data_IF_240314151177
#
_entry.id   IF_240314151177
#
_cell.length_a   1.000
_cell.length_b   1.000
_cell.length_c   1.000
_cell.angle_alpha   90.00
_cell.angle_beta   90.00
_cell.angle_gamma   90.00
#
_symmetry.space_group_name_H-M   'P 1'
#
loop_
_entity.id
_entity.type
_entity.pdbx_description
1 polymer ?
#
# COMPACT_ATOMS: atom_id res chain seq x y z
N UNK A 1 -12.90 -35.02 0.42
CA UNK A 1 -12.67 -34.95 -0.17
C UNK A 1 -12.90 -34.83 0.18
N UNK A 2 -12.23 -34.01 0.54
CA UNK A 2 -12.19 -32.87 0.20
C UNK A 2 -12.22 -32.34 -0.01
N UNK A 3 -12.38 -32.44 0.00
CA UNK A 3 -12.23 -31.65 -0.09
C UNK A 3 -12.00 -31.01 -0.39
N UNK A 4 -12.23 -30.63 -0.45
CA UNK A 4 -11.20 -29.97 -0.17
C UNK A 4 -11.89 -29.03 -0.03
N UNK A 5 -11.88 -29.18 -0.37
CA UNK A 5 -11.78 -28.10 -0.37
C UNK A 5 -11.55 -27.49 0.09
N UNK A 6 -12.22 -27.55 0.23
CA UNK A 6 -11.73 -27.09 0.33
C UNK A 6 -12.06 -25.45 0.23
N UNK A 7 -11.22 -25.26 1.62
CA UNK A 7 -10.69 -23.96 1.61
C UNK A 7 -10.85 -22.44 0.56
N UNK A 8 -10.42 -23.32 -0.72
CA UNK A 8 -10.60 -22.48 -1.64
C UNK A 8 -12.02 -22.07 -2.18
N UNK A 9 -13.20 -22.94 -1.48
CA UNK A 9 -13.98 -22.63 -1.74
C UNK A 9 -14.64 -21.91 -1.31
N UNK A 10 -13.96 -21.45 0.24
CA UNK A 10 -14.73 -20.17 0.89
C UNK A 10 -14.29 -18.31 -0.51
N UNK A 11 -15.87 -18.00 -0.28
CA UNK A 11 -16.01 -16.55 -1.04
C UNK A 11 -15.55 -15.58 -0.53
N UNK A 12 -14.99 -14.68 -1.02
CA UNK A 12 -14.73 -13.06 -0.41
C UNK A 12 -15.87 -12.93 0.62
N UNK A 13 -16.61 -13.10 0.37
CA UNK A 13 -18.04 -12.49 1.38
C UNK A 13 -18.04 -13.22 2.53
N UNK A 14 -17.02 -13.84 2.15
CA UNK A 14 -17.26 -14.81 3.88
C UNK A 14 -15.87 -14.60 4.92
N UNK A 15 -15.01 -13.74 3.83
CA UNK A 15 -13.48 -13.65 4.94
C UNK A 15 -14.00 -12.74 5.73
N UNK A 16 -13.76 -13.32 7.08
CA UNK A 16 -13.74 -12.26 8.58
C UNK A 16 -13.18 -10.66 8.16
N UNK A 17 -13.81 -9.73 8.93
CA UNK A 17 -12.62 -8.66 8.83
C UNK A 17 -11.40 -8.61 9.12
N UNK A 18 -10.89 -10.02 10.12
CA UNK A 18 -9.79 -9.50 10.28
C UNK A 18 -8.85 -9.99 9.93
N UNK A 19 -9.43 -10.91 8.61
CA UNK A 19 -8.33 -11.71 7.87
C UNK A 19 -8.01 -10.88 6.68
N UNK A 20 -8.51 -10.10 5.80
CA UNK A 20 -8.23 -9.16 4.87
C UNK A 20 -6.66 -8.77 4.96
N UNK A 21 -6.11 -9.08 3.77
CA UNK A 21 -5.04 -9.24 3.57
C UNK A 21 -4.69 -7.58 2.87
N UNK A 22 -4.32 -6.54 3.56
CA UNK A 22 -3.81 -5.24 3.27
C UNK A 22 -2.74 -4.97 3.06
N UNK A 23 -2.52 -4.45 2.10
CA UNK A 23 -1.30 -3.38 1.35
C UNK A 23 -0.87 -1.77 1.17
N UNK A 24 -0.09 -1.33 1.37
CA UNK A 24 0.06 0.16 0.98
C UNK A 24 0.78 -0.05 -0.54
N UNK A 25 0.09 1.11 -1.11
CA UNK A 25 1.00 1.34 -2.38
C UNK A 25 1.42 2.98 -1.98
N UNK A 26 2.39 3.24 -2.26
CA UNK A 26 3.10 4.59 -1.98
C UNK A 26 3.64 4.98 -3.47
N UNK A 27 3.11 5.84 -4.44
CA UNK A 27 3.76 6.74 -5.21
C UNK A 27 4.91 7.59 -5.10
N UNK A 28 6.02 7.83 -5.76
CA UNK A 28 6.38 8.73 -5.08
C UNK A 28 7.51 9.43 -6.82
N UNK A 29 7.62 10.34 -6.69
CA UNK A 29 8.51 11.42 -7.33
C UNK A 29 9.32 12.48 -7.23
N UNK A 30 10.80 12.40 -6.82
CA UNK A 30 10.85 13.43 -6.56
C UNK A 30 11.08 14.18 -4.97
N UNK A 31 10.39 12.64 -4.12
CA UNK A 31 10.23 13.30 -2.67
C UNK A 31 10.59 13.17 -1.76
N UNK A 32 11.71 13.25 -2.03
CA UNK A 32 12.96 13.06 -1.14
C UNK A 32 12.75 13.82 0.40
N UNK A 33 11.86 14.68 0.23
CA UNK A 33 11.97 16.14 1.58
C UNK A 33 10.89 15.46 2.10
N UNK A 34 9.91 14.44 1.82
CA UNK A 34 8.57 14.40 1.97
C UNK A 34 8.45 12.94 2.82
N UNK A 35 9.27 11.67 2.23
CA UNK A 35 8.62 10.84 2.16
C UNK A 35 8.95 9.91 3.11
N UNK A 36 9.87 10.34 3.88
CA UNK A 36 9.97 9.93 5.32
C UNK A 36 8.71 10.24 6.29
N UNK A 37 8.88 11.19 6.31
CA UNK A 37 7.75 11.85 7.50
C UNK A 37 5.99 11.04 6.86
N UNK A 38 5.87 10.83 5.69
CA UNK A 38 4.39 10.25 5.05
C UNK A 38 4.73 8.63 5.63
N UNK A 39 5.41 8.18 5.79
CA UNK A 39 5.90 7.00 5.69
C UNK A 39 5.76 7.05 7.83
N UNK A 40 6.35 8.05 7.84
CA UNK A 40 6.16 7.93 9.60
C UNK A 40 4.74 8.18 9.99
N UNK A 41 4.02 9.00 9.41
CA UNK A 41 2.37 8.98 9.81
C UNK A 41 1.50 7.78 9.61
N UNK A 42 1.75 6.84 8.85
CA UNK A 42 1.30 5.47 9.26
C UNK A 42 0.77 4.99 10.55
N UNK A 43 -0.02 5.12 10.82
CA UNK A 43 -0.41 5.04 12.42
C UNK A 43 0.23 3.61 12.71
N UNK A 44 0.34 3.77 13.88
CA UNK A 44 0.81 2.36 14.59
C UNK A 44 0.14 1.45 14.91
N UNK A 45 -0.91 1.63 15.23
CA UNK A 45 -1.71 0.37 14.81
C UNK A 45 -2.55 -0.05 13.89
N UNK A 46 -2.35 0.94 12.77
CA UNK A 46 -2.79 0.42 11.46
C UNK A 46 -0.99 -0.36 11.10
N UNK A 47 -0.02 0.02 11.07
CA UNK A 47 0.74 -1.06 10.86
C UNK A 47 0.90 -2.25 11.28
N UNK A 48 0.25 -2.88 12.15
CA UNK A 48 0.06 -4.26 12.70
C UNK A 48 -0.79 -5.21 11.89
N UNK A 49 -1.48 -4.39 11.02
CA UNK A 49 -2.87 -4.72 10.06
C UNK A 49 -2.09 -4.82 8.61
N UNK A 50 -1.12 -4.13 8.23
CA UNK A 50 -0.61 -4.44 6.71
C UNK A 50 0.22 -5.24 6.72
N UNK A 51 0.01 -6.05 5.37
CA UNK A 51 1.03 -7.11 5.06
C UNK A 51 2.21 -6.79 4.38
N UNK A 52 1.89 -5.69 2.96
CA UNK A 52 2.68 -5.16 2.30
C UNK A 52 2.79 -3.81 2.36
N UNK A 53 4.21 -2.76 2.70
CA UNK A 53 3.84 -1.61 1.54
C UNK A 53 4.94 -1.26 -0.18
N UNK A 54 4.32 -1.34 -0.90
CA UNK A 54 5.07 -1.02 -1.91
C UNK A 54 5.10 0.54 -2.19
N UNK A 55 6.76 0.88 -2.00
CA UNK A 55 7.19 2.35 -2.15
C UNK A 55 7.97 2.69 -3.92
N UNK A 56 6.94 2.96 -4.93
CA UNK A 56 7.39 2.84 -5.82
C UNK A 56 7.89 4.45 -6.67
N UNK A 57 9.40 4.51 -6.63
CA UNK A 57 9.95 5.47 -7.44
C UNK A 57 9.99 5.42 -8.92
N UNK A 58 9.39 6.85 -8.95
CA UNK A 58 8.78 6.75 -10.45
C UNK A 58 10.18 7.68 -11.53
N UNK A 59 11.56 6.66 -10.84
CA UNK A 59 12.88 7.28 -11.61
C UNK A 59 13.04 8.63 -11.25
N UNK A 60 13.29 9.01 -9.97
CA UNK A 60 13.62 10.22 -9.16
C UNK A 60 14.72 10.73 -9.54
N UNK A 61 15.01 12.02 -10.07
CA UNK A 61 16.19 12.82 -9.87
C UNK A 61 17.08 13.24 -8.44
N UNK A 62 16.20 13.04 -7.53
CA UNK A 62 16.74 13.36 -6.09
C UNK A 62 16.76 11.67 -5.41
N UNK A 63 17.18 11.87 -4.24
CA UNK A 63 17.20 10.30 -3.34
C UNK A 63 16.19 10.22 -2.93
N UNK A 64 14.84 10.37 -3.61
CA UNK A 64 13.78 9.49 -3.17
C UNK A 64 13.62 7.99 -2.90
N UNK A 65 14.66 7.37 -3.96
CA UNK A 65 15.21 5.78 -3.90
C UNK A 65 15.61 5.51 -2.98
N UNK A 66 16.95 6.32 -1.98
CA UNK A 66 17.51 6.33 -0.84
C UNK A 66 16.87 6.54 0.42
N UNK A 67 16.15 7.29 0.14
CA UNK A 67 15.54 7.61 1.33
C UNK A 67 14.75 6.51 1.75
N UNK A 68 13.86 6.17 0.86
CA UNK A 68 13.00 4.53 0.95
C UNK A 68 13.42 3.67 1.37
N UNK A 69 14.89 3.38 0.74
CA UNK A 69 15.39 1.76 0.87
C UNK A 69 15.96 2.15 2.46
N UNK A 70 16.72 3.38 2.82
CA UNK A 70 17.31 3.62 4.08
C UNK A 70 16.25 3.33 4.89
N UNK A 71 14.45 4.13 5.07
CA UNK A 71 13.78 3.86 5.79
C UNK A 71 13.45 2.38 6.41
N UNK A 72 13.61 1.28 5.29
CA UNK A 72 12.67 0.20 5.53
C UNK A 72 14.02 -0.55 5.64
N UNK A 73 15.43 0.06 5.56
CA UNK A 73 16.48 -1.66 6.70
C UNK A 73 16.54 -0.70 7.74
N UNK A 74 15.42 0.36 8.00
CA UNK A 74 16.00 1.19 9.41
C UNK A 74 14.81 0.41 10.95
N UNK A 75 13.97 0.52 9.35
CA UNK A 75 12.33 0.18 10.27
C UNK A 75 11.66 -1.03 9.91
N UNK A 76 11.79 -1.77 11.30
CA UNK A 76 11.25 -3.40 10.12
C UNK A 76 9.49 -3.13 11.22
N UNK A 77 8.85 -2.25 11.13
CA UNK A 77 7.74 -2.19 11.90
C UNK A 77 6.57 -2.05 10.89
N UNK A 78 7.53 -1.85 9.33
CA UNK A 78 6.87 -1.93 8.27
C UNK A 78 6.94 -2.81 7.24
N UNK A 79 6.57 -3.59 6.41
CA UNK A 79 6.98 -4.52 5.28
C UNK A 79 7.44 -4.00 3.92
N UNK A 80 8.29 -3.25 3.90
CA UNK A 80 8.54 -2.37 2.41
C UNK A 80 9.21 -2.91 1.98
N UNK A 81 8.58 -2.95 0.58
CA UNK A 81 9.63 -3.02 -0.93
C UNK A 81 9.57 -2.13 -1.37
N UNK A 82 10.61 -2.06 -1.59
CA UNK A 82 11.08 -0.25 -2.56
C UNK A 82 11.77 -0.85 -3.28
N UNK A 83 10.70 -0.10 -4.69
CA UNK A 83 10.88 -0.50 -6.39
C UNK A 83 11.24 1.22 -6.95
N UNK A 84 12.44 0.68 -7.99
CA UNK A 84 12.26 1.89 -8.49
C UNK A 84 12.27 1.41 -9.76
N UNK A 85 11.69 2.09 -10.75
CA UNK A 85 10.89 2.34 -11.82
C UNK A 85 12.56 2.68 -12.66
N UNK A 86 12.60 1.66 -14.29
CA UNK A 86 13.23 1.66 -15.15
C UNK A 86 13.54 3.10 -15.91
N UNK A 87 12.37 4.00 -15.86
CA UNK A 87 12.47 5.01 -16.27
C UNK A 87 11.16 5.49 -15.73
N UNK A 88 11.00 6.75 -15.89
CA UNK A 88 9.78 7.30 -15.80
C UNK A 88 8.92 6.90 -16.63
N UNK A 89 7.43 6.62 -15.52
CA UNK A 89 6.77 5.68 -16.50
C UNK A 89 5.52 6.79 -16.49
N UNK A 90 5.33 7.89 -15.76
CA UNK A 90 4.70 8.66 -15.20
C UNK A 90 3.25 8.29 -14.27
N UNK A 91 2.54 8.71 -13.93
CA UNK A 91 1.73 9.03 -12.19
C UNK A 91 0.73 7.65 -12.57
N UNK A 92 0.39 7.34 -13.90
CA UNK A 92 -0.42 6.35 -14.02
C UNK A 92 -0.18 4.95 -14.39
N UNK A 93 1.19 5.12 -15.20
CA UNK A 93 2.10 4.11 -15.14
C UNK A 93 3.00 3.32 -13.92
N UNK A 94 3.54 4.00 -12.94
CA UNK A 94 3.89 3.78 -11.76
C UNK A 94 2.83 3.32 -10.77
N UNK A 95 1.47 3.96 -10.99
CA UNK A 95 0.39 3.38 -10.37
C UNK A 95 0.25 1.64 -10.68
N UNK A 96 -0.06 1.70 -11.67
CA UNK A 96 -0.12 0.10 -12.45
C UNK A 96 0.97 -0.97 -12.06
N UNK A 97 2.42 -0.06 -11.37
CA UNK A 97 3.09 -1.26 -11.58
C UNK A 97 2.99 -1.60 -10.12
N UNK A 98 2.64 -0.72 -9.04
CA UNK A 98 2.60 -0.93 -7.75
C UNK A 98 1.06 -2.30 -7.86
N UNK A 99 0.09 -1.89 -8.45
CA UNK A 99 -1.37 -2.43 -8.11
C UNK A 99 -0.73 -3.85 -8.69
N UNK A 100 -0.08 -4.25 -9.78
CA UNK A 100 0.23 -5.47 -10.29
C UNK A 100 1.47 -6.21 -9.13
N UNK A 101 1.86 -5.51 -8.68
CA UNK A 101 2.86 -6.26 -7.61
C UNK A 101 1.77 -6.64 -6.48
N UNK A 102 1.16 -6.00 -5.93
CA UNK A 102 0.03 -6.51 -4.90
C UNK A 102 -1.31 -7.35 -5.75
N UNK A 103 -1.17 -7.67 -6.63
CA UNK A 103 -2.36 -8.37 -7.44
C UNK A 103 -1.34 -10.14 -7.07
N UNK A 104 -0.73 -9.54 -7.85
CA UNK A 104 0.38 -10.75 -7.76
C UNK A 104 1.09 -11.54 -5.99
N UNK A 105 0.69 -10.50 -5.45
CA UNK A 105 1.13 -10.96 -4.06
C UNK A 105 -0.21 -11.64 -3.07
N UNK A 106 -1.36 -11.53 -4.26
CA UNK A 106 -2.63 -11.96 -3.65
C UNK A 106 -3.44 -11.12 -2.59
N UNK A 107 -3.10 -10.24 -2.71
CA UNK A 107 -3.55 -8.63 -1.40
C UNK A 107 -5.01 -8.80 -2.07
N UNK A 108 -5.64 -8.55 -0.48
CA UNK A 108 -7.21 -8.27 -0.98
C UNK A 108 -7.47 -7.06 -1.37
N UNK A 109 -7.11 -5.92 -0.21
CA UNK A 109 -7.26 -4.42 -0.43
C UNK A 109 -6.01 -3.87 -0.41
N UNK A 110 -5.48 -2.94 -1.39
CA UNK A 110 -4.57 -1.71 -1.55
C UNK A 110 -4.76 -0.36 -1.37
N UNK A 111 -4.39 0.81 -0.40
CA UNK A 111 -4.61 1.64 -0.16
C UNK A 111 -3.35 2.58 -0.84
N UNK A 112 -3.97 3.23 -2.13
CA UNK A 112 -2.80 4.75 -2.22
C UNK A 112 -2.49 5.96 -1.55
N UNK A 113 -1.21 5.83 -1.33
CA UNK A 113 -0.40 7.15 -0.85
C UNK A 113 0.20 7.37 -1.77
N UNK A 114 0.03 8.96 -1.55
CA UNK A 114 1.15 10.05 -2.54
C UNK A 114 2.57 10.54 -1.24
N UNK A 115 3.62 10.09 -1.86
CA UNK A 115 5.01 10.50 -1.25
C UNK A 115 4.93 11.65 -0.88
N UNK A 116 4.43 12.71 -1.51
CA UNK A 116 4.67 13.77 -1.29
C UNK A 116 3.69 14.81 -0.17
N UNK A 117 2.79 13.77 0.56
CA UNK A 117 2.14 14.27 1.95
C UNK A 117 1.19 14.91 1.63
N UNK A 118 0.80 14.56 0.17
CA UNK A 118 -0.65 15.64 -0.30
C UNK A 118 -2.33 14.86 0.44
N UNK A 119 -2.05 13.97 1.19
CA UNK A 119 -3.03 13.02 1.65
C UNK A 119 -2.42 12.68 3.02
N UNK A 120 -3.34 12.25 3.85
CA UNK A 120 -3.48 12.30 5.29
C UNK A 120 -3.28 10.73 5.48
N UNK A 121 -1.81 10.10 5.47
CA UNK A 121 -1.86 8.68 5.73
C UNK A 121 -2.89 8.02 7.48
N UNK A 122 -2.98 9.03 8.17
CA UNK A 122 -3.65 8.88 9.25
C UNK A 122 -4.77 8.79 8.85
N UNK A 123 -5.58 8.68 7.67
CA UNK A 123 -6.78 8.27 7.38
C UNK A 123 -7.29 7.07 7.00
N UNK A 124 -5.73 6.22 6.79
CA UNK A 124 -5.96 4.87 6.17
C UNK A 124 -6.88 4.00 7.07
N UNK A 125 -6.83 4.14 8.61
CA UNK A 125 -7.53 3.24 8.75
C UNK A 125 -9.25 3.21 8.41
N UNK A 126 -9.44 4.66 8.39
CA UNK A 126 -10.85 4.43 7.90
C UNK A 126 -11.25 4.46 6.47
N UNK A 127 -10.44 4.17 5.70
CA UNK A 127 -10.51 3.48 4.28
C UNK A 127 -10.03 2.25 4.06
N UNK A 128 -10.48 2.04 5.14
CA UNK A 128 -9.89 0.15 4.80
C UNK A 128 -11.86 -0.21 5.19
N UNK A 129 -12.36 0.40 6.21
CA UNK A 129 -13.36 0.29 6.84
C UNK A 129 -14.88 -0.06 6.12
N UNK A 130 -14.94 0.38 4.79
CA UNK A 130 -16.43 -0.22 4.15
C UNK A 130 -16.00 -1.32 3.57
N UNK A 131 -14.13 -1.65 3.11
CA UNK A 131 -14.27 -3.03 2.46
C UNK A 131 -14.05 -4.38 3.83
N UNK A 132 -14.34 -4.04 4.74
CA UNK A 132 -14.04 -4.61 6.09
C UNK A 132 -15.81 -5.11 6.20
N UNK A 133 -16.62 -4.56 5.49
CA UNK A 133 -17.81 -4.56 6.16
C UNK A 133 -18.53 -4.91 4.75
N UNK A 134 -17.60 -5.08 3.46
CA UNK A 134 -18.31 -5.58 2.49
C UNK A 134 -18.97 -4.76 1.78
N UNK A 135 -19.22 -3.30 2.47
CA UNK A 135 -19.76 -2.36 1.46
C UNK A 135 -19.28 -1.75 0.85
N UNK A 136 -17.84 -1.98 0.05
CA UNK A 136 -17.70 -1.15 -1.23
C UNK A 136 -16.38 -2.34 -1.95
N UNK A 137 -16.19 -1.94 -3.06
CA UNK A 137 -14.96 -2.71 -3.62
C UNK A 137 -14.25 -1.21 -4.13
N UNK A 138 -14.08 -0.16 -4.10
CA UNK A 138 -13.38 0.98 -4.12
C UNK A 138 -14.40 1.85 -3.34
N UNK A 139 -13.14 2.77 -3.07
CA UNK A 139 -13.03 3.80 -1.60
C UNK A 139 -12.57 5.32 -2.43
N UNK A 140 -12.90 6.57 -2.75
CA UNK A 140 -11.82 7.53 -2.83
C UNK A 140 -12.13 8.50 -1.81
N UNK A 141 -11.08 9.14 -0.84
CA UNK A 141 -10.69 9.66 -0.37
C UNK A 141 -11.35 11.72 -1.21
N UNK A 142 -11.69 12.20 -0.12
CA UNK A 142 -11.76 13.74 -0.66
C UNK A 142 -10.46 14.09 -0.06
N UNK A 143 -9.74 15.24 -0.76
CA UNK A 143 -9.01 16.46 -0.17
C UNK A 143 -9.54 17.75 0.96
N UNK A 144 -10.61 17.77 0.80
CA UNK A 144 -11.38 18.58 0.92
C UNK A 144 -11.16 18.88 2.84
#
# INVERSE_FOLDING_TARGET
MPEPTDPEMTSPAETAVGDLRIGILVVAYNAASTLREVLDRIPEDFRTRVEKVYVCDDFSTDDTYLIGLGYSQTRDDLPITMVRQPRNLGYGGNQKSGYRMAIDDGLDVVVLLHGDGQYAPEKLPDMVVPFESDSADAVFGSRM
#
